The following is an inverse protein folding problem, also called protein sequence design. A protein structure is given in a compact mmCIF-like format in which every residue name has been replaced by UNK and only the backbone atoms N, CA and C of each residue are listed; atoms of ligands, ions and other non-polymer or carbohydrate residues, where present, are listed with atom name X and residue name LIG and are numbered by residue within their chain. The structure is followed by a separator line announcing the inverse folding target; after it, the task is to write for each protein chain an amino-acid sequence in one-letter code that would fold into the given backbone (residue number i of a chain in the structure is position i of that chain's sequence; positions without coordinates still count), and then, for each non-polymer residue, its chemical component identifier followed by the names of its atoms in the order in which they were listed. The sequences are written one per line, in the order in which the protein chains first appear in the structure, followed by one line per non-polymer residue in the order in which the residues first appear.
data_IF_706650588983
#
_entry.id   IF_706650588983
#
_cell.length_a   1.000
_cell.length_b   1.000
_cell.length_c   1.000
_cell.angle_alpha   90.00
_cell.angle_beta   90.00
_cell.angle_gamma   90.00
#
_symmetry.space_group_name_H-M   'P 1'
#
loop_
_entity.id
_entity.type
_entity.pdbx_description
1 polymer ?
#
# COMPACT_ATOMS: atom_id res chain seq x y z
N UNK A 1 -3.84 34.74 -14.71
CA UNK A 1 -3.48 33.68 -13.80
C UNK A 1 -3.90 32.33 -14.17
N UNK A 2 -2.69 31.83 -14.68
CA UNK A 2 -3.05 30.20 -15.63
C UNK A 2 -3.90 29.37 -14.79
N UNK A 3 -4.24 28.61 -14.30
CA UNK A 3 -4.59 27.47 -13.73
C UNK A 3 -3.49 26.72 -12.83
N UNK A 4 -3.17 26.49 -12.02
CA UNK A 4 -2.51 25.59 -11.35
C UNK A 4 -3.10 23.84 -11.88
N UNK A 5 -2.44 23.86 -13.25
CA UNK A 5 -2.15 22.19 -13.16
C UNK A 5 -2.01 21.45 -12.11
N UNK A 6 -2.67 21.00 -11.05
CA UNK A 6 -2.28 20.18 -10.33
C UNK A 6 -2.56 18.93 -10.32
N UNK A 7 -1.92 18.21 -11.72
CA UNK A 7 -2.26 16.93 -11.80
C UNK A 7 -0.93 16.67 -10.51
N UNK A 8 -1.33 16.44 -9.50
CA UNK A 8 -0.42 15.97 -8.48
C UNK A 8 -0.18 14.33 -8.10
N UNK A 9 0.75 13.70 -8.51
CA UNK A 9 1.34 12.35 -9.10
C UNK A 9 1.18 11.25 -8.44
N UNK A 10 0.01 11.34 -7.21
CA UNK A 10 -0.56 10.43 -6.32
C UNK A 10 -2.17 10.15 -6.89
N UNK A 11 -2.68 11.10 -8.05
CA UNK A 11 -3.54 10.27 -8.52
C UNK A 11 -3.16 9.33 -9.71
N UNK A 12 -1.87 9.07 -9.96
CA UNK A 12 -1.26 8.17 -10.51
C UNK A 12 -1.22 6.35 -9.87
N UNK A 13 -1.78 5.59 -10.53
CA UNK A 13 -1.10 4.21 -9.89
C UNK A 13 0.32 3.99 -9.61
N UNK A 14 0.49 3.37 -8.21
CA UNK A 14 1.95 3.28 -7.71
C UNK A 14 3.20 2.63 -9.50
N UNK A 15 2.00 1.57 -9.95
CA UNK A 15 3.06 0.96 -11.37
C UNK A 15 3.29 1.69 -12.01
N UNK A 16 2.60 2.95 -12.49
CA UNK A 16 2.75 3.95 -13.23
C UNK A 16 4.06 5.17 -12.52
N UNK A 17 3.63 5.38 -11.16
CA UNK A 17 4.61 6.20 -10.85
C UNK A 17 6.31 6.44 -11.07
N UNK A 18 6.79 4.72 -10.78
CA UNK A 18 8.23 4.80 -11.05
C UNK A 18 8.45 3.14 -12.09
N UNK A 19 9.48 3.46 -12.32
CA UNK A 19 9.27 1.84 -13.07
C UNK A 19 10.38 0.73 -12.20
N UNK A 20 9.67 -0.50 -12.57
CA UNK A 20 10.03 -1.81 -11.61
C UNK A 20 11.36 -1.84 -11.35
N UNK A 21 12.12 -1.57 -11.88
CA UNK A 21 14.04 -1.62 -11.31
C UNK A 21 14.35 -0.65 -10.49
N UNK A 22 13.63 0.76 -10.69
CA UNK A 22 13.68 1.76 -9.30
C UNK A 22 12.80 0.56 -7.99
N UNK A 23 11.51 0.20 -8.35
CA UNK A 23 11.10 -0.18 -6.86
C UNK A 23 12.01 -1.76 -6.70
N UNK A 24 12.53 -2.02 -7.41
CA UNK A 24 13.19 -3.52 -6.83
C UNK A 24 14.39 -2.88 -6.42
N UNK A 25 15.29 -2.22 -6.16
CA UNK A 25 16.14 -1.05 -5.54
C UNK A 25 15.84 -0.60 -4.31
N UNK A 26 14.80 0.08 -4.39
CA UNK A 26 14.46 0.61 -3.54
C UNK A 26 13.84 -0.36 -2.21
N UNK A 27 13.54 -1.28 -2.57
CA UNK A 27 12.75 -2.71 -1.73
C UNK A 27 14.13 -3.09 -1.05
N UNK A 28 15.43 -3.54 -2.03
CA UNK A 28 16.55 -4.49 -1.79
C UNK A 28 16.81 -3.15 -0.17
N UNK A 29 16.87 -1.52 -0.53
CA UNK A 29 17.52 -1.25 0.58
C UNK A 29 16.45 -1.12 1.67
N UNK A 30 15.36 -0.82 1.48
CA UNK A 30 14.36 -1.30 2.81
C UNK A 30 14.30 -2.30 3.34
N UNK A 31 14.37 -3.62 2.30
CA UNK A 31 14.82 -5.02 3.48
C UNK A 31 16.19 -5.12 4.01
N UNK A 32 16.66 -4.52 3.64
CA UNK A 32 18.66 -4.99 3.99
C UNK A 32 18.12 -3.84 5.75
N UNK A 33 17.54 -2.49 5.44
CA UNK A 33 17.47 -1.82 6.30
C UNK A 33 16.48 -2.49 7.94
N UNK A 34 15.99 -2.86 7.34
CA UNK A 34 14.71 -3.74 8.21
C UNK A 34 14.12 -5.46 7.40
N UNK A 35 14.94 -5.64 7.72
CA UNK A 35 15.30 -7.85 7.36
C UNK A 35 13.84 -8.25 7.80
N UNK A 36 13.53 -7.84 8.90
CA UNK A 36 11.73 -8.69 9.77
C UNK A 36 10.61 -8.06 8.87
N UNK A 37 10.71 -6.81 8.61
CA UNK A 37 9.80 -6.15 7.90
C UNK A 37 9.69 -5.97 6.25
N UNK A 38 7.65 -6.58 5.65
CA UNK A 38 7.73 -7.05 4.63
C UNK A 38 7.22 -5.39 4.35
N UNK A 39 7.38 -4.94 3.04
CA UNK A 39 7.07 -3.92 2.39
C UNK A 39 5.82 -3.90 1.51
N UNK A 40 4.90 -3.53 1.74
CA UNK A 40 3.39 -3.63 1.42
C UNK A 40 3.05 -2.46 0.71
N UNK A 41 2.92 -1.89 -0.63
CA UNK A 41 1.90 -0.89 -1.40
C UNK A 41 0.31 -0.67 -0.70
N UNK A 42 0.41 0.39 0.08
CA UNK A 42 -1.21 0.56 -0.54
C UNK A 42 -1.62 1.63 -0.78
N UNK A 43 -2.64 1.74 -1.63
CA UNK A 43 -3.22 2.81 -2.27
C UNK A 43 -5.18 2.85 -2.30
N UNK A 44 -5.24 4.17 -2.53
CA UNK A 44 -7.11 3.93 -2.27
C UNK A 44 -7.12 3.88 -3.69
N UNK A 45 -8.98 2.70 -3.68
CA UNK A 45 -9.57 2.08 -4.58
C UNK A 45 -9.73 3.62 -5.58
N UNK A 46 -9.17 3.31 -6.82
CA UNK A 46 -10.13 4.23 -7.69
C UNK A 46 -11.31 4.81 -7.98
N UNK A 47 -12.51 4.01 -7.27
CA UNK A 47 -13.78 4.14 -7.44
C UNK A 47 -14.21 4.57 -5.95
N UNK A 48 -13.42 4.88 -4.88
CA UNK A 48 -13.37 5.28 -3.37
C UNK A 48 -13.57 6.73 -3.10
N UNK A 49 -14.69 7.21 -2.75
CA UNK A 49 -14.92 8.27 -3.18
C UNK A 49 -15.20 8.89 -1.06
N UNK A 50 -15.25 8.10 0.04
CA UNK A 50 -15.54 7.97 0.79
C UNK A 50 -14.54 8.34 2.03
N UNK A 51 -13.28 7.31 1.37
CA UNK A 51 -12.08 7.05 2.04
C UNK A 51 -11.29 8.17 2.03
N UNK A 52 -10.89 8.93 3.19
CA UNK A 52 -9.55 10.04 3.04
C UNK A 52 -8.29 9.09 2.31
N UNK A 53 -7.48 10.56 1.30
CA UNK A 53 -6.77 10.22 0.83
C UNK A 53 -5.28 9.71 1.79
N UNK A 54 -4.99 8.41 1.89
CA UNK A 54 -3.55 7.95 2.73
C UNK A 54 -2.30 8.52 2.26
N UNK A 55 -2.26 9.37 2.92
CA UNK A 55 -0.81 9.48 2.98
C UNK A 55 0.55 9.28 3.09
N UNK A 56 1.18 8.75 1.93
CA UNK A 56 2.36 7.89 1.69
C UNK A 56 2.13 6.53 1.77
N UNK A 57 3.12 5.23 1.17
CA UNK A 57 2.77 4.15 1.48
C UNK A 57 3.71 3.91 2.50
N UNK A 58 3.01 3.52 3.44
CA UNK A 58 3.07 3.72 5.19
C UNK A 58 2.90 2.02 5.75
N UNK A 59 3.63 1.02 5.98
CA UNK A 59 3.78 -0.12 5.70
C UNK A 59 3.15 -0.43 7.80
N UNK A 60 2.21 0.27 8.55
CA UNK A 60 1.63 -0.56 9.87
C UNK A 60 0.72 0.45 9.96
N UNK A 61 -0.28 0.08 10.72
CA UNK A 61 -1.46 0.35 11.37
C UNK A 61 -2.17 1.42 10.96
N UNK A 62 -2.82 1.29 9.91
CA UNK A 62 -3.68 1.83 8.85
C UNK A 62 -4.74 3.15 9.02
N UNK A 63 -5.28 2.18 9.94
CA UNK A 63 -6.40 3.14 10.48
C UNK A 63 -6.27 4.19 11.34
N UNK A 64 -4.88 4.40 12.62
CA UNK A 64 -5.10 5.18 12.96
C UNK A 64 -4.17 6.35 12.15
N UNK A 65 -4.11 6.37 10.75
CA UNK A 65 -3.24 7.26 9.85
C UNK A 65 -4.54 7.52 9.20
N UNK A 66 -5.96 7.16 9.23
CA UNK A 66 -7.10 7.62 8.34
C UNK A 66 -7.87 8.35 9.42
N UNK A 67 -8.17 9.21 9.28
CA UNK A 67 -9.07 10.03 9.62
C UNK A 67 -10.75 9.17 9.43
N UNK A 68 -10.80 8.66 10.37
CA UNK A 68 -11.91 7.43 9.65
C UNK A 68 -13.02 7.80 10.95
N UNK A 69 -14.24 7.80 11.27
CA UNK A 69 -15.42 7.85 12.25
C UNK A 69 -15.12 6.37 13.07
N UNK A 70 -15.73 6.27 14.24
CA UNK A 70 -15.76 5.09 14.72
C UNK A 70 -16.27 4.17 13.97
N UNK A 71 -17.36 4.17 13.27
CA UNK A 71 -18.80 3.57 12.56
C UNK A 71 -18.29 3.49 11.32
N UNK A 72 -17.17 4.38 10.93
CA UNK A 72 -16.45 3.87 9.22
C UNK A 72 -15.34 2.65 9.58
N UNK A 73 -15.77 1.74 8.46
CA UNK A 73 -14.41 0.75 8.26
C UNK A 73 -14.21 0.99 6.92
N UNK A 74 -12.99 0.07 6.67
CA UNK A 74 -12.80 0.08 5.39
C UNK A 74 -12.50 -1.36 5.39
N UNK A 75 -11.91 -1.48 4.12
CA UNK A 75 -11.48 -3.40 3.63
C UNK A 75 -9.71 -2.89 2.47
N UNK A 76 -9.57 -3.36 3.20
CA UNK A 76 -7.83 -4.07 2.40
C UNK A 76 -8.26 -5.21 1.25
N UNK A 77 -7.64 -4.78 0.02
CA UNK A 77 -7.71 -5.83 -0.92
C UNK A 77 -6.28 -6.22 -1.39
N UNK A 78 -5.98 -7.31 -1.26
CA UNK A 78 -4.70 -7.54 -1.62
C UNK A 78 -5.32 -8.19 -3.61
N UNK A 79 -4.09 -7.66 -4.39
CA UNK A 79 -3.77 -7.63 -5.78
C UNK A 79 -5.36 -6.83 -6.63
N UNK A 80 -6.07 -6.12 -5.71
CA UNK A 80 -7.40 -5.68 -6.54
C UNK A 80 -8.67 -6.61 -6.24
N UNK A 81 -8.42 -7.82 -6.26
CA UNK A 81 -9.38 -9.22 -6.28
C UNK A 81 -9.95 -9.67 -4.57
N UNK A 82 -8.84 -9.90 -4.25
CA UNK A 82 -9.10 -10.63 -2.66
C UNK A 82 -9.19 -10.24 -2.07
N UNK A 83 -10.22 -9.91 -0.53
CA UNK A 83 -10.10 -9.44 0.40
C UNK A 83 -9.10 -10.13 1.51
N UNK A 84 -8.30 -9.30 1.76
CA UNK A 84 -7.27 -9.42 3.12
C UNK A 84 -7.99 -9.97 4.16
N UNK A 85 -8.08 -11.18 4.72
CA UNK A 85 -8.28 -11.80 6.11
C UNK A 85 -7.51 -11.24 7.49
N UNK A 86 -8.40 -11.25 8.40
CA UNK A 86 -8.25 -10.27 9.54
C UNK A 86 -7.16 -11.47 10.64
N UNK A 87 -6.63 -12.64 10.31
CA UNK A 87 -5.86 -13.98 10.63
C UNK A 87 -4.47 -14.08 10.15
N UNK A 88 -4.39 -13.33 8.78
CA UNK A 88 -3.18 -13.41 8.14
C UNK A 88 -1.81 -12.56 8.88
N UNK A 89 -1.21 -13.55 9.12
CA UNK A 89 0.29 -13.16 9.55
C UNK A 89 0.80 -12.83 8.48
N UNK A 90 1.34 -11.54 8.14
CA UNK A 90 2.80 -11.34 7.09
C UNK A 90 3.89 -11.92 7.59
N UNK A 91 4.36 -12.72 7.73
CA UNK A 91 5.17 -14.06 8.15
C UNK A 91 6.16 -14.09 6.76
N UNK A 92 6.72 -14.54 7.36
CA UNK A 92 7.75 -15.34 5.93
C UNK A 92 7.50 -16.70 5.37
N UNK A 93 6.67 -16.35 4.12
CA UNK A 93 5.85 -17.84 3.52
C UNK A 93 7.27 -18.71 3.60
N UNK A 94 7.56 -19.55 4.10
CA UNK A 94 7.95 -20.71 4.12
C UNK A 94 7.55 -21.57 3.15
N UNK A 95 7.93 -21.64 1.99
CA UNK A 95 7.67 -22.89 1.04
C UNK A 95 8.43 -24.16 1.31
N UNK A 96 6.90 -25.24 2.30
CA UNK A 96 7.38 -26.60 2.36
C UNK A 96 8.56 -27.00 1.49
N UNK A 97 9.09 -27.89 2.25
CA UNK A 97 9.97 -28.66 1.37
C UNK A 97 9.85 -29.79 0.03
N UNK A 98 10.43 -29.70 -0.86
CA UNK A 98 9.96 -30.60 -1.95
C UNK A 98 10.21 -32.13 -1.32
N UNK A 99 9.33 -32.66 -1.32
CA UNK A 99 9.13 -34.11 -1.12
C UNK A 99 9.39 -34.95 -2.47
#
# INVERSE_FOLDING_TARGET
MPPFDRTTPQNKPFKKRKSFATHKQEVAGIRAKFPNKIPVIIERYEWEKCLPLLDKTKFTIIRNRMALLPTQAFYLLVNKSELASMSLTTGPAVQGPPG
#
